data_IF_865341152458
#
_entry.id   IF_865341152458
#
_cell.length_a   1.000
_cell.length_b   1.000
_cell.length_c   1.000
_cell.angle_alpha   90.00
_cell.angle_beta   90.00
_cell.angle_gamma   90.00
#
_symmetry.space_group_name_H-M   'P 1'
#
loop_
_entity.id
_entity.type
_entity.pdbx_description
1 polymer ?
#
# COMPACT_ATOMS: atom_id res chain seq x y z
N UNK A 1 7.91 29.77 -16.79
CA UNK A 1 6.50 29.73 -17.25
C UNK A 1 6.67 27.93 -16.07
N UNK A 2 6.14 28.94 -14.87
CA UNK A 2 5.70 27.54 -14.31
C UNK A 2 4.25 27.16 -13.99
N UNK A 3 3.91 26.39 -15.06
CA UNK A 3 2.15 25.85 -15.17
C UNK A 3 1.88 25.45 -14.08
N UNK A 4 0.98 26.41 -13.29
CA UNK A 4 0.32 25.83 -11.99
C UNK A 4 -0.67 24.14 -12.07
N UNK A 5 -1.06 23.93 -13.37
CA UNK A 5 -1.80 22.89 -13.92
C UNK A 5 -0.59 21.72 -13.65
N UNK A 6 0.60 22.02 -14.68
CA UNK A 6 1.17 20.63 -14.94
C UNK A 6 2.05 19.78 -13.50
N UNK A 7 2.25 21.00 -12.51
CA UNK A 7 2.65 20.59 -11.19
C UNK A 7 1.63 19.87 -10.13
N UNK A 8 0.11 19.81 -10.74
CA UNK A 8 -0.77 19.36 -9.88
C UNK A 8 -1.14 17.69 -10.68
N UNK A 9 -0.82 17.58 -12.18
CA UNK A 9 -1.31 16.98 -12.67
C UNK A 9 0.31 15.58 -12.07
N UNK A 10 1.33 15.84 -11.95
CA UNK A 10 2.23 15.15 -11.71
C UNK A 10 2.31 14.64 -10.36
N UNK A 11 1.85 15.56 -9.33
CA UNK A 11 1.29 15.15 -7.89
C UNK A 11 0.22 14.07 -7.94
N UNK A 12 -0.62 14.42 -8.88
CA UNK A 12 -1.90 13.05 -8.65
C UNK A 12 -1.29 12.00 -9.46
N UNK A 13 -0.59 11.65 -10.66
CA UNK A 13 0.28 10.93 -10.95
C UNK A 13 1.54 10.43 -9.65
N UNK A 14 1.90 10.68 -8.92
CA UNK A 14 2.94 10.53 -7.74
C UNK A 14 1.94 9.64 -6.76
N UNK A 15 0.93 10.68 -6.56
CA UNK A 15 -0.11 9.86 -5.33
C UNK A 15 -0.52 8.55 -5.74
N UNK A 16 -0.76 8.74 -6.80
CA UNK A 16 -1.64 7.47 -7.97
C UNK A 16 -0.85 6.19 -7.59
N UNK A 17 0.63 6.75 -7.89
CA UNK A 17 1.86 5.46 -8.14
C UNK A 17 1.90 4.88 -6.63
N UNK A 18 2.27 5.79 -5.60
CA UNK A 18 1.87 5.76 -3.80
C UNK A 18 1.32 4.55 -3.51
N UNK A 19 -0.03 4.89 -3.56
CA UNK A 19 -1.47 4.14 -3.14
C UNK A 19 -1.21 2.74 -4.24
N UNK A 20 -0.80 2.21 -5.01
CA UNK A 20 -1.01 1.52 -6.07
C UNK A 20 0.32 0.75 -5.27
N UNK A 21 1.38 1.16 -5.37
CA UNK A 21 2.72 0.35 -3.88
C UNK A 21 2.04 -0.25 -2.90
N UNK A 22 1.24 0.64 -2.15
CA UNK A 22 0.81 0.85 -0.86
C UNK A 22 -0.39 -0.67 -0.91
N UNK A 23 -0.66 -0.41 -2.02
CA UNK A 23 -1.91 -1.73 -2.16
C UNK A 23 -1.03 -3.11 -2.57
N UNK A 24 0.11 -3.15 -3.23
CA UNK A 24 0.90 -4.34 -3.46
C UNK A 24 1.75 -4.80 -2.17
N UNK A 25 1.76 -3.72 -0.95
CA UNK A 25 2.06 -3.96 -0.13
C UNK A 25 0.99 -5.08 0.58
N UNK A 26 0.04 -4.53 0.91
CA UNK A 26 -1.57 -5.42 1.67
C UNK A 26 -1.76 -6.17 0.87
N UNK A 27 -1.63 -6.53 -0.02
CA UNK A 27 -1.86 -8.08 -0.74
C UNK A 27 -0.87 -8.74 -0.44
N UNK A 28 0.55 -8.13 -0.15
CA UNK A 28 1.47 -8.85 0.11
C UNK A 28 1.56 -9.67 1.62
N UNK A 29 1.30 -8.56 2.88
CA UNK A 29 0.82 -8.81 3.98
C UNK A 29 -0.33 -10.15 3.81
N UNK A 30 -1.11 -9.93 3.39
CA UNK A 30 -2.45 -11.11 3.23
C UNK A 30 -1.76 -12.41 2.90
N UNK A 31 -1.25 -12.14 1.47
CA UNK A 31 -0.56 -13.22 1.08
C UNK A 31 0.55 -14.03 1.99
N UNK A 32 1.16 -13.19 2.78
CA UNK A 32 2.23 -14.03 3.53
C UNK A 32 1.52 -14.48 4.74
N UNK A 33 0.35 -13.96 5.41
CA UNK A 33 -0.48 -14.56 6.39
C UNK A 33 -1.16 -15.86 5.97
N UNK A 34 -1.78 -15.43 4.91
CA UNK A 34 -2.89 -16.90 4.03
C UNK A 34 -1.97 -17.60 4.14
N UNK A 35 -0.82 -17.95 3.60
CA UNK A 35 0.12 -18.95 3.42
C UNK A 35 0.63 -19.73 4.09
N UNK A 36 0.84 -19.06 5.27
CA UNK A 36 1.33 -19.60 6.93
C UNK A 36 2.55 -19.92 6.81
N UNK A 37 3.36 -20.52 8.06
CA UNK A 37 4.63 -21.48 7.74
C UNK A 37 4.53 -23.19 7.15
N UNK A 38 3.37 -23.33 7.02
CA UNK A 38 3.30 -25.07 6.48
C UNK A 38 3.47 -24.79 5.23
N UNK A 39 2.49 -24.10 4.60
CA UNK A 39 2.29 -23.81 2.96
C UNK A 39 3.64 -23.01 2.36
N UNK A 40 4.36 -21.75 3.36
CA UNK A 40 5.76 -21.82 3.05
C UNK A 40 6.90 -22.26 2.86
N UNK A 41 6.73 -23.96 3.68
CA UNK A 41 7.34 -24.88 3.76
C UNK A 41 7.27 -25.86 2.95
N UNK A 42 5.93 -25.93 2.31
CA UNK A 42 5.23 -26.84 1.50
C UNK A 42 5.57 -26.34 -0.24
N UNK A 43 5.83 -25.48 -0.44
CA UNK A 43 6.33 -24.37 -1.59
C UNK A 43 7.70 -24.66 -1.55
N UNK A 44 8.89 -24.92 -0.29
CA UNK A 44 10.16 -24.69 -0.84
C UNK A 44 10.66 -26.34 -1.14
N UNK A 45 10.15 -27.34 -0.77
CA UNK A 45 9.66 -28.68 -0.61
C UNK A 45 9.53 -29.20 -1.91
N UNK A 46 8.26 -28.64 -2.12
CA UNK A 46 7.86 -28.66 -3.92
C UNK A 46 9.09 -27.71 -4.87
N UNK A 47 10.02 -27.52 -4.52
CA UNK A 47 10.97 -26.88 -5.52
C UNK A 47 10.16 -25.54 -5.86
N UNK A 48 8.72 -24.63 -5.49
CA UNK A 48 8.77 -24.14 -6.28
C UNK A 48 8.94 -22.49 -6.15
N UNK A 49 9.20 -21.62 -7.44
CA UNK A 49 9.98 -20.34 -7.37
C UNK A 49 9.29 -19.56 -6.28
N UNK A 50 10.30 -18.77 -5.29
CA UNK A 50 9.80 -17.96 -4.27
C UNK A 50 9.96 -18.92 -2.77
N UNK A 51 9.55 -20.41 -3.34
CA UNK A 51 9.25 -21.20 -1.95
C UNK A 51 10.58 -21.00 -0.92
N UNK A 52 11.48 -21.36 -1.16
CA UNK A 52 12.90 -20.93 -0.68
C UNK A 52 13.05 -19.42 0.40
N UNK A 53 12.09 -18.56 -0.44
CA UNK A 53 12.56 -17.29 0.14
C UNK A 53 11.46 -17.29 0.82
N UNK A 54 10.27 -17.70 0.87
CA UNK A 54 9.16 -17.45 1.67
C UNK A 54 9.79 -18.43 2.89
N UNK A 55 10.04 -19.86 2.82
CA UNK A 55 10.84 -20.33 4.14
C UNK A 55 11.46 -19.37 5.12
N UNK A 56 12.82 -18.52 4.52
CA UNK A 56 13.57 -17.75 5.16
C UNK A 56 12.45 -16.75 6.11
N UNK A 57 11.64 -15.93 5.35
CA UNK A 57 10.86 -14.81 5.58
C UNK A 57 10.09 -15.45 6.71
N UNK A 58 9.57 -16.78 6.80
CA UNK A 58 8.41 -17.74 7.81
C UNK A 58 9.96 -17.75 8.86
N UNK A 59 11.10 -17.44 9.01
CA UNK A 59 12.30 -17.89 9.78
C UNK A 59 12.05 -17.17 11.47
N UNK A 60 11.53 -15.66 10.76
CA UNK A 60 11.35 -14.86 11.34
C UNK A 60 10.24 -13.73 11.21
N UNK A 61 8.76 -14.24 11.22
CA UNK A 61 7.70 -13.86 10.68
C UNK A 61 7.21 -12.18 11.38
N UNK A 62 7.81 -12.33 12.81
CA UNK A 62 7.41 -10.57 13.03
C UNK A 62 8.14 -9.43 12.68
N UNK A 63 8.94 -9.96 12.33
CA UNK A 63 10.08 -8.77 11.22
C UNK A 63 10.00 -8.54 10.17
N UNK A 64 9.30 -9.48 9.15
CA UNK A 64 9.06 -9.60 7.74
C UNK A 64 7.62 -9.15 7.89
N UNK A 65 6.75 -9.35 8.89
CA UNK A 65 5.60 -8.79 8.68
C UNK A 65 5.85 -6.79 9.46
N UNK A 66 6.40 -6.70 10.38
CA UNK A 66 6.67 -5.40 10.76
C UNK A 66 7.10 -4.64 9.17
N UNK A 67 7.97 -5.56 8.47
CA UNK A 67 8.59 -4.50 7.33
C UNK A 67 7.35 -4.00 6.29
N UNK A 68 6.44 -5.06 6.17
CA UNK A 68 5.47 -4.71 5.39
C UNK A 68 4.84 -3.90 5.89
N UNK A 69 4.55 -3.77 7.41
CA UNK A 69 3.14 -2.94 8.14
C UNK A 69 4.42 -1.47 7.90
N UNK A 70 5.57 -1.26 8.09
CA UNK A 70 5.95 -0.30 8.51
C UNK A 70 5.90 0.43 6.73
N UNK A 71 6.06 -0.13 5.73
CA UNK A 71 5.98 0.04 4.37
C UNK A 71 4.68 0.73 4.08
N UNK A 72 3.72 0.06 4.23
CA UNK A 72 2.18 0.26 3.64
C UNK A 72 1.77 1.79 4.82
N UNK A 73 2.33 2.22 6.13
CA UNK A 73 2.17 3.31 6.80
C UNK A 73 3.05 4.24 5.96
N UNK A 74 4.16 4.16 5.88
CA UNK A 74 5.08 5.04 5.04
C UNK A 74 4.03 5.64 3.98
N UNK A 75 3.54 4.89 3.29
CA UNK A 75 3.30 4.99 1.93
C UNK A 75 2.32 5.84 1.74
N UNK A 76 1.30 5.61 2.90
CA UNK A 76 0.14 6.46 3.41
C UNK A 76 0.49 7.29 3.96
N UNK A 77 0.92 7.92 5.00
CA UNK A 77 1.51 8.98 5.07
C UNK A 77 2.23 9.92 4.17
N UNK A 78 2.87 9.33 3.10
CA UNK A 78 3.39 9.96 2.18
C UNK A 78 2.43 10.65 1.23
N UNK A 79 1.40 9.97 0.87
CA UNK A 79 0.41 10.07 -0.20
C UNK A 79 -0.61 11.36 0.38
N UNK A 80 -0.78 11.13 2.18
CA UNK A 80 -1.86 12.11 2.80
C UNK A 80 -0.94 13.11 2.50
N UNK A 81 0.32 13.52 2.61
CA UNK A 81 0.95 14.26 3.38
C UNK A 81 1.26 15.18 1.58
N UNK A 82 1.29 14.71 0.44
CA UNK A 82 1.45 15.54 -0.91
C UNK A 82 -0.14 15.70 -1.51
N UNK A 83 -1.53 15.44 -0.75
CA UNK A 83 -2.84 15.47 -1.16
C UNK A 83 -2.79 16.29 -0.30
N UNK A 84 -2.58 16.51 1.17
CA UNK A 84 -3.05 17.42 1.82
C UNK A 84 -1.95 19.17 1.55
N UNK A 85 -0.81 18.87 1.17
CA UNK A 85 -0.26 20.00 0.23
C UNK A 85 -0.90 20.42 -0.89
N UNK A 86 -1.78 19.70 -1.29
CA UNK A 86 -2.16 20.47 -2.83
C UNK A 86 -3.71 20.83 -2.58
N UNK A 87 -3.77 20.31 -1.71
CA UNK A 87 -5.03 20.40 -1.40
C UNK A 87 -5.25 22.13 -0.25
N UNK A 88 -4.67 22.30 0.70
CA UNK A 88 -4.28 23.31 1.66
C UNK A 88 -3.80 24.46 0.36
N UNK A 89 -3.29 24.22 -0.38
CA UNK A 89 -2.98 25.35 -1.91
C UNK A 89 -4.37 25.66 -2.74
N UNK A 90 -4.97 25.21 -2.88
CA UNK A 90 -5.91 25.27 -3.81
C UNK A 90 -7.39 25.56 -2.94
N UNK A 91 -7.42 25.13 -1.90
CA UNK A 91 -8.52 25.64 -1.11
C UNK A 91 -8.31 25.87 0.61
N UNK A 92 -7.49 26.20 0.53
CA UNK A 92 -7.03 26.55 1.44
C UNK A 92 -6.57 26.19 2.68
N UNK A 93 -6.40 26.21 3.81
CA UNK A 93 -5.83 25.78 5.61
C UNK A 93 -7.10 24.31 5.79
N UNK A 94 -8.83 24.96 5.60
CA UNK A 94 -9.44 23.87 6.05
C UNK A 94 -9.35 22.82 4.79
N UNK A 95 -9.31 22.81 3.65
CA UNK A 95 -8.78 21.61 2.58
C UNK A 95 -8.16 20.58 2.57
N UNK A 96 -6.84 21.78 3.04
CA UNK A 96 -5.72 20.40 3.53
C UNK A 96 -6.18 19.51 4.53
N UNK A 97 -6.80 20.18 5.68
CA UNK A 97 -7.34 18.92 6.64
C UNK A 97 -8.64 18.06 6.10
N UNK A 98 -9.63 19.07 5.89
CA UNK A 98 -10.14 17.61 5.09
C UNK A 98 -9.91 17.03 4.00
N UNK A 99 -8.63 17.06 3.23
CA UNK A 99 -7.66 16.24 2.35
C UNK A 99 -6.93 14.87 2.88
N UNK A 100 -7.13 15.27 4.38
CA UNK A 100 -6.65 14.63 4.91
C UNK A 100 -7.14 13.23 5.67
N UNK A 101 -8.59 13.67 5.83
CA UNK A 101 -9.20 12.44 6.33
C UNK A 101 -9.55 11.67 5.29
N UNK A 102 -10.22 12.68 4.02
CA UNK A 102 -11.01 11.79 2.72
C UNK A 102 -9.82 11.25 2.18
N UNK A 103 -8.25 11.51 2.33
CA UNK A 103 -7.33 10.43 1.69
C UNK A 103 -7.70 9.46 2.75
N UNK A 104 -7.38 9.40 3.96
CA UNK A 104 -7.32 8.31 4.53
C UNK A 104 -8.15 7.06 4.35
N UNK A 105 -9.61 7.67 4.62
CA UNK A 105 -10.68 6.95 4.50
C UNK A 105 -10.97 6.23 2.41
N UNK A 106 -10.45 7.02 1.84
CA UNK A 106 -9.75 6.36 0.32
C UNK A 106 -8.93 5.32 0.09
N UNK A 107 -7.93 5.85 0.47
CA UNK A 107 -6.67 4.61 0.59
C UNK A 107 -7.18 3.51 1.21
N UNK A 108 -8.13 3.37 2.20
CA UNK A 108 -8.61 2.20 3.04
C UNK A 108 -9.36 1.82 2.34
N UNK A 109 -10.41 2.30 1.39
CA UNK A 109 -11.59 1.96 0.74
C UNK A 109 -11.52 0.88 -0.62
N UNK A 110 -10.05 1.84 -1.36
CA UNK A 110 -9.92 1.82 -2.76
C UNK A 110 -8.42 1.07 -2.85
N UNK A 111 -7.53 1.37 -1.98
CA UNK A 111 -6.16 0.48 -1.93
C UNK A 111 -5.77 -0.57 -1.04
N UNK A 112 -7.10 -0.59 -0.15
CA UNK A 112 -6.97 -1.87 0.39
C UNK A 112 -8.09 -2.65 0.54
N UNK A 113 -8.94 -2.00 0.86
CA UNK A 113 -10.25 -2.73 1.05
C UNK A 113 -10.96 -3.69 -0.39
N UNK A 114 -10.87 -2.73 -1.22
CA UNK A 114 -11.08 -3.27 -2.50
C UNK A 114 -10.52 -4.14 -3.73
N UNK A 115 -8.99 -4.12 -3.48
CA UNK A 115 -8.15 -4.76 -3.91
C UNK A 115 -8.41 -6.81 -3.20
N UNK A 116 -8.60 -6.38 -1.99
CA UNK A 116 -8.56 -7.63 -1.11
C UNK A 116 -9.91 -8.31 -0.94
N UNK A 117 -11.06 -7.95 -1.83
CA UNK A 117 -12.46 -7.75 -2.12
C UNK A 117 -12.59 -9.07 -3.01
N UNK A 118 -11.99 -8.26 -4.18
CA UNK A 118 -11.45 -8.74 -5.82
C UNK A 118 -11.00 -9.61 -5.49
N UNK A 119 -9.56 -9.82 -4.70
CA UNK A 119 -8.51 -11.02 -4.60
C UNK A 119 -9.52 -12.28 -3.70
N UNK A 120 -10.03 -12.11 -3.15
CA UNK A 120 -11.12 -12.81 -2.46
C UNK A 120 -12.27 -13.53 -3.13
N UNK A 121 -13.08 -13.11 -4.08
CA UNK A 121 -14.43 -13.31 -4.84
C UNK A 121 -13.97 -14.24 -6.04
N UNK A 122 -12.85 -14.21 -6.48
CA UNK A 122 -12.20 -15.37 -7.46
C UNK A 122 -11.23 -16.22 -6.92
N UNK A 123 -11.93 -17.57 -6.74
CA UNK A 123 -10.67 -18.73 -6.10
C UNK A 123 -9.71 -18.87 -7.02
#
# INVERSE_FOLDING_TARGET
MDDPSGRAVVLIIVIAVLVTIQGLFAAAEIAFVRLGRVGARELSEAGRRGGGLLQRLWSRPEAALATILIGITSLNISASSLAEKLAHKELGPVGGVLAFFVMSAFIILWGEIAPMYYAASRP
#
